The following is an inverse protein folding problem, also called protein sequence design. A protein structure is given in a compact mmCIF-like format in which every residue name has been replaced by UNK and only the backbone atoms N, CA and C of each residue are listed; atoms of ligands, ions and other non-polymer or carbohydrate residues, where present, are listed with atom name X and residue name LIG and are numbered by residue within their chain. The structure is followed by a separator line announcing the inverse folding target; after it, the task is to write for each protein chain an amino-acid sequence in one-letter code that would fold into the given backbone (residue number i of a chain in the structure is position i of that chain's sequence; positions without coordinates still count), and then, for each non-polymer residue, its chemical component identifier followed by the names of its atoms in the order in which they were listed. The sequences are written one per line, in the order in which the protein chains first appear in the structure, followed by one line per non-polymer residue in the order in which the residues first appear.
data_IF_704374111381
#
_entry.id   IF_704374111381
#
_cell.length_a   1.000
_cell.length_b   1.000
_cell.length_c   1.000
_cell.angle_alpha   90.00
_cell.angle_beta   90.00
_cell.angle_gamma   90.00
#
_symmetry.space_group_name_H-M   'P 1'
#
loop_
_entity.id
_entity.type
_entity.pdbx_description
1 polymer ?
#
# COMPACT_ATOMS: atom_id res chain seq x y z
N UNK A 1 -5.16 0.73 -12.53
CA UNK A 1 -5.83 1.07 -11.38
C UNK A 1 -4.90 2.62 -11.45
N UNK A 2 -5.60 3.13 -10.64
CA UNK A 2 -5.65 4.46 -10.62
C UNK A 2 -5.43 5.32 -9.08
N UNK A 3 -4.68 6.09 -8.68
CA UNK A 3 -5.16 6.35 -7.76
C UNK A 3 -5.27 7.85 -7.62
N UNK A 4 -6.43 8.07 -6.66
CA UNK A 4 -7.29 9.57 -6.58
C UNK A 4 -6.56 9.98 -6.12
N UNK A 5 -5.74 9.79 -4.83
CA UNK A 5 -4.93 10.74 -3.97
C UNK A 5 -3.72 11.27 -4.79
N UNK A 6 -3.09 10.52 -5.48
CA UNK A 6 -1.68 11.10 -6.12
C UNK A 6 -2.17 11.55 -7.64
N UNK A 7 -3.01 11.12 -8.26
CA UNK A 7 -3.87 11.50 -9.18
C UNK A 7 -2.55 10.54 -10.58
N UNK A 8 -2.60 9.52 -10.16
CA UNK A 8 -1.30 8.65 -10.89
C UNK A 8 -2.02 7.49 -11.58
N UNK A 9 -0.99 6.59 -12.65
CA UNK A 9 -1.18 5.31 -12.70
C UNK A 9 -0.82 4.49 -11.42
N UNK A 10 -1.13 3.39 -10.95
CA UNK A 10 -0.99 2.73 -10.22
C UNK A 10 0.03 1.26 -10.33
N UNK A 11 1.16 1.19 -9.93
CA UNK A 11 1.71 -0.20 -10.83
C UNK A 11 2.24 -1.00 -9.98
N UNK A 12 2.22 -2.09 -10.05
CA UNK A 12 2.13 -2.87 -9.10
C UNK A 12 3.80 -3.99 -9.05
N UNK A 13 4.78 -3.83 -8.55
CA UNK A 13 6.04 -4.45 -8.78
C UNK A 13 5.71 -5.99 -8.66
N UNK A 14 6.98 -7.23 -9.13
CA UNK A 14 6.10 -8.54 -9.47
C UNK A 14 6.78 -8.70 -7.44
N UNK A 15 7.35 -8.26 -7.12
CA UNK A 15 7.65 -8.53 -5.66
C UNK A 15 6.18 -8.43 -4.71
N UNK A 16 5.78 -7.10 -4.95
CA UNK A 16 4.70 -6.61 -4.01
C UNK A 16 3.16 -8.04 -4.62
N UNK A 17 3.35 -7.94 -5.48
CA UNK A 17 1.83 -9.37 -6.66
C UNK A 17 2.26 -10.44 -5.24
N UNK A 18 3.40 -10.91 -5.54
CA UNK A 18 3.76 -12.02 -4.69
C UNK A 18 3.72 -12.02 -3.07
N UNK A 19 3.94 -11.02 -2.67
CA UNK A 19 3.60 -10.44 -1.02
C UNK A 19 1.85 -10.48 -0.86
N UNK A 20 1.27 -9.74 -2.00
CA UNK A 20 -0.09 -9.51 -1.93
C UNK A 20 -0.85 -10.95 -1.51
N UNK A 21 -0.32 -11.88 -2.77
CA UNK A 21 -0.83 -13.39 -2.83
C UNK A 21 -0.98 -13.96 -1.65
N UNK A 22 0.21 -13.86 -0.70
CA UNK A 22 0.96 -14.82 0.29
C UNK A 22 0.04 -14.06 1.47
N UNK A 23 -0.40 -13.20 1.33
CA UNK A 23 -0.90 -12.00 2.49
C UNK A 23 -2.50 -12.12 2.37
N UNK A 24 -2.91 -12.29 1.49
CA UNK A 24 -4.43 -12.26 0.92
C UNK A 24 -4.81 -10.78 0.56
N UNK A 25 -3.75 -9.67 0.35
CA UNK A 25 -4.07 -8.77 0.03
C UNK A 25 -4.97 -8.60 -1.70
N UNK A 26 -6.17 -8.22 -1.62
CA UNK A 26 -6.66 -7.67 -3.04
C UNK A 26 -6.31 -6.52 -3.64
N UNK A 27 -6.36 -6.04 -4.70
CA UNK A 27 -5.78 -5.33 -5.33
C UNK A 27 -6.86 -3.53 -4.95
N UNK A 28 -8.33 -3.91 -4.30
CA UNK A 28 -9.32 -3.03 -4.30
C UNK A 28 -8.53 -3.06 -2.22
N UNK A 29 -8.06 -3.55 -1.52
CA UNK A 29 -7.14 -3.29 -0.55
C UNK A 29 -6.14 -2.30 -0.75
N UNK A 30 -5.36 -3.16 -1.45
CA UNK A 30 -4.46 -2.23 -1.72
C UNK A 30 -4.50 -0.85 -1.82
N UNK A 31 -5.75 -0.12 -2.86
CA UNK A 31 -6.02 0.75 -3.60
C UNK A 31 -6.60 1.37 -2.48
N UNK A 32 -7.12 1.41 -1.18
CA UNK A 32 -7.82 1.79 -0.08
C UNK A 32 -6.71 2.71 0.56
N UNK A 33 -5.58 1.39 1.12
CA UNK A 33 -4.10 1.82 1.38
C UNK A 33 -3.56 2.74 0.66
N UNK A 34 -3.18 2.92 -0.57
CA UNK A 34 -3.11 3.98 -1.13
C UNK A 34 -3.61 5.28 -1.27
N UNK A 35 -4.77 5.10 -0.85
CA UNK A 35 -5.83 6.21 -1.15
C UNK A 35 -6.12 7.14 0.12
N UNK A 36 -6.22 6.01 0.68
CA UNK A 36 -6.92 6.87 2.24
C UNK A 36 -6.15 6.44 3.24
N UNK A 37 -5.49 5.66 3.31
CA UNK A 37 -4.62 5.44 4.48
C UNK A 37 -4.00 6.66 4.94
N UNK A 38 -3.24 6.54 5.82
CA UNK A 38 -1.98 7.31 6.75
C UNK A 38 -0.51 7.10 5.73
N UNK A 39 0.20 8.26 5.36
CA UNK A 39 1.31 8.37 4.76
C UNK A 39 2.14 8.93 5.34
N UNK A 40 3.29 8.29 5.59
CA UNK A 40 4.67 8.44 6.21
C UNK A 40 5.57 8.60 5.26
N UNK A 41 6.12 9.87 4.70
CA UNK A 41 7.15 10.38 3.68
C UNK A 41 8.67 10.00 4.67
N UNK A 42 9.57 9.16 3.73
CA UNK A 42 11.00 9.60 3.83
C UNK A 42 11.76 10.57 2.98
N UNK A 43 11.03 10.45 1.78
CA UNK A 43 11.41 12.07 1.17
C UNK A 43 10.15 12.37 0.17
N UNK A 44 10.61 13.42 -0.72
CA UNK A 44 9.21 13.98 -1.26
C UNK A 44 8.82 12.61 -2.57
N UNK A 45 9.73 11.11 -2.48
CA UNK A 45 9.19 10.59 -4.02
C UNK A 45 8.82 8.97 -2.92
N UNK A 46 9.50 8.59 -1.78
CA UNK A 46 9.45 7.68 -1.23
C UNK A 46 8.36 7.43 -0.02
N UNK A 47 7.64 6.82 0.43
CA UNK A 47 6.47 6.92 1.17
C UNK A 47 5.95 5.54 1.56
N UNK A 48 5.90 5.80 2.91
CA UNK A 48 4.65 4.42 3.17
C UNK A 48 3.48 4.82 3.37
N UNK A 49 2.52 4.10 3.06
CA UNK A 49 1.04 3.92 3.50
C UNK A 49 0.57 2.98 4.09
N UNK A 50 -0.64 3.24 5.18
CA UNK A 50 -0.34 2.55 5.67
C UNK A 50 -1.98 2.46 6.24
N UNK A 51 -2.88 1.24 6.59
CA UNK A 51 -4.17 1.96 6.98
C UNK A 51 -4.81 0.26 7.65
N UNK A 52 -5.32 0.47 8.74
CA UNK A 52 -6.01 -0.10 9.70
C UNK A 52 -6.83 -1.03 9.11
N UNK A 53 -7.12 -2.22 9.71
CA UNK A 53 -8.58 -3.42 8.71
C UNK A 53 -8.86 -4.27 9.82
N UNK A 54 -9.89 -3.83 10.96
CA UNK A 54 -10.15 -4.40 11.98
C UNK A 54 -10.94 -5.72 11.80
N UNK A 55 -10.92 -5.96 10.51
CA UNK A 55 -11.62 -7.51 10.04
C UNK A 55 -10.43 -8.67 9.97
N UNK A 56 -9.37 -8.02 9.71
CA UNK A 56 -8.33 -9.11 9.13
C UNK A 56 -7.74 -9.43 10.42
N UNK A 57 -6.80 -10.58 10.94
CA UNK A 57 -6.37 -10.77 11.50
C UNK A 57 -5.25 -10.29 11.90
N UNK A 58 -4.22 -9.87 11.07
CA UNK A 58 -3.49 -8.84 10.61
C UNK A 58 -3.28 -7.81 10.91
N UNK A 59 -4.36 -6.98 11.33
CA UNK A 59 -4.70 -5.94 11.47
C UNK A 59 -4.57 -4.51 10.36
N UNK A 60 -3.03 -4.63 10.28
CA UNK A 60 -2.59 -2.95 10.14
C UNK A 60 -1.82 -3.48 8.34
N UNK A 61 -2.19 -3.18 6.94
CA UNK A 61 -1.72 -2.79 5.84
C UNK A 61 -0.90 -1.71 5.92
N UNK A 62 0.49 -2.35 5.30
CA UNK A 62 1.32 -1.37 4.92
C UNK A 62 2.02 -1.53 3.41
N UNK A 63 2.14 -0.03 2.14
CA UNK A 63 2.45 -0.59 1.18
C UNK A 63 3.69 0.40 1.06
N UNK A 64 4.59 -0.02 0.64
CA UNK A 64 5.93 1.14 0.21
C UNK A 64 6.00 1.52 -0.96
N UNK A 65 5.59 2.72 -1.14
CA UNK A 65 5.54 3.29 -2.63
C UNK A 65 6.13 3.99 -3.25
N UNK A 66 6.67 4.32 -3.90
CA UNK A 66 7.64 5.21 -4.58
C UNK A 66 6.78 6.18 -5.70
N UNK A 67 7.09 7.68 -5.38
CA UNK A 67 5.91 8.34 -6.37
C UNK A 67 7.14 8.82 -7.67
N UNK A 68 6.77 8.59 -8.94
CA UNK A 68 7.21 8.77 -9.95
C UNK A 68 5.90 9.45 -10.94
N UNK A 69 6.43 9.48 -12.33
CA UNK A 69 5.15 9.30 -13.33
C UNK A 69 3.83 8.13 -13.04
N UNK A 70 4.19 7.57 -12.19
CA UNK A 70 2.95 6.08 -12.08
C UNK A 70 3.61 6.09 -10.25
N UNK A 71 2.22 5.99 -9.23
CA UNK A 71 2.61 5.57 -8.28
C UNK A 71 3.12 3.73 -8.17
N UNK A 72 4.79 3.64 -7.91
CA UNK A 72 4.88 2.22 -8.32
C UNK A 72 4.94 1.77 -6.56
N UNK A 73 4.37 0.36 -6.33
CA UNK A 73 4.02 -0.30 -5.18
C UNK A 73 5.19 -0.80 -5.14
N UNK A 74 6.59 -0.87 -4.00
CA UNK A 74 7.11 -2.01 -4.23
C UNK A 74 7.28 -3.03 -3.41
N UNK A 75 6.44 -3.04 -2.17
CA UNK A 75 6.32 -4.34 -1.63
C UNK A 75 4.55 -3.82 -0.73
N UNK A 76 4.23 -4.85 0.36
CA UNK A 76 3.09 -5.09 0.68
C UNK A 76 3.39 -5.80 1.82
N UNK A 77 3.15 -5.41 3.06
CA UNK A 77 3.62 -5.98 4.54
C UNK A 77 2.36 -5.22 5.20
N UNK A 78 2.71 -6.69 6.54
CA UNK A 78 1.76 -6.72 6.98
C UNK A 78 1.88 -6.49 8.61
N UNK A 79 1.08 -5.93 9.99
CA UNK A 79 1.56 -6.18 11.19
C UNK A 79 0.38 -5.96 11.70
N UNK A 80 0.59 -6.41 13.09
CA UNK A 80 -0.51 -6.53 14.60
C UNK A 80 -0.25 -4.77 14.77
N UNK A 81 -1.63 -4.18 14.79
CA UNK A 81 -1.54 -2.95 16.15
C UNK A 81 -1.09 -3.46 16.72
N UNK A 82 -0.38 -2.97 17.85
CA UNK A 82 -0.33 -3.04 19.12
C UNK A 82 -0.61 -1.73 19.43
N UNK A 83 -1.81 -1.37 20.33
CA UNK A 83 -1.96 -0.68 21.06
C UNK A 83 -1.58 -0.38 22.69
#
# INVERSE_FOLDING_TARGET
MFSQRFQRLVVISNHAKIRMVERGVSAEMLLEVIDSGDARYKDATHLWAFKAFPERYDNLLCAVLVLEDRVVVKTVMHHFLVL
#
